data_IF_226992857536
#
_entry.id   IF_226992857536
#
_cell.length_a   1.000
_cell.length_b   1.000
_cell.length_c   1.000
_cell.angle_alpha   90.00
_cell.angle_beta   90.00
_cell.angle_gamma   90.00
#
_symmetry.space_group_name_H-M   'P 1'
#
loop_
_entity.id
_entity.type
_entity.pdbx_description
1 polymer ?
#
# COMPACT_ATOMS: atom_id res chain seq x y z
N UNK A 1 -15.68 -75.84 5.25
CA UNK A 1 -15.16 -74.24 4.03
C UNK A 1 -16.71 -73.29 3.89
N UNK A 2 -17.68 -73.00 3.80
CA UNK A 2 -18.27 -72.07 3.67
C UNK A 2 -18.41 -71.64 4.69
N UNK A 3 -18.78 -71.98 5.92
CA UNK A 3 -19.09 -71.65 7.12
C UNK A 3 -17.49 -70.46 7.58
N UNK A 4 -16.46 -70.89 7.51
CA UNK A 4 -15.42 -70.12 7.61
C UNK A 4 -15.50 -68.99 7.15
N UNK A 5 -15.38 -69.33 5.40
CA UNK A 5 -15.90 -67.92 4.73
C UNK A 5 -16.70 -66.89 5.20
N UNK A 6 -18.14 -66.97 5.57
CA UNK A 6 -18.93 -66.52 6.09
C UNK A 6 -18.68 -65.69 7.39
N UNK A 7 -17.52 -66.41 8.51
CA UNK A 7 -17.17 -65.64 9.48
C UNK A 7 -15.90 -64.69 9.20
N UNK A 8 -15.30 -65.00 8.24
CA UNK A 8 -14.13 -63.91 7.67
C UNK A 8 -15.13 -62.84 6.53
N UNK A 9 -16.22 -62.64 6.00
CA UNK A 9 -16.75 -61.80 5.52
C UNK A 9 -17.21 -60.84 6.55
N UNK A 10 -17.76 -61.46 7.61
CA UNK A 10 -18.15 -60.94 8.54
C UNK A 10 -17.52 -60.00 9.54
N UNK A 11 -15.96 -60.64 9.41
CA UNK A 11 -15.28 -59.39 10.29
C UNK A 11 -14.77 -58.71 9.24
N UNK A 12 -14.36 -58.65 8.10
CA UNK A 12 -14.48 -57.85 7.48
C UNK A 12 -15.08 -56.49 7.22
N UNK A 13 -16.72 -57.21 7.19
CA UNK A 13 -17.67 -56.13 7.28
C UNK A 13 -17.31 -55.42 8.57
N UNK A 14 -17.51 -55.76 9.46
CA UNK A 14 -17.65 -55.38 10.95
C UNK A 14 -16.38 -54.53 11.04
N UNK A 15 -15.17 -54.66 10.55
CA UNK A 15 -13.67 -53.81 10.32
C UNK A 15 -14.51 -52.21 9.49
N UNK A 16 -14.70 -52.50 8.52
CA UNK A 16 -15.44 -51.65 7.63
C UNK A 16 -16.40 -50.55 8.08
N UNK A 17 -17.01 -51.17 8.87
CA UNK A 17 -18.31 -50.59 9.99
C UNK A 17 -17.67 -50.14 10.81
N UNK A 18 -16.50 -50.16 11.24
CA UNK A 18 -15.76 -49.27 13.10
C UNK A 18 -15.15 -48.33 12.12
N UNK A 19 -14.53 -48.49 10.48
CA UNK A 19 -13.49 -47.72 10.20
C UNK A 19 -14.34 -46.28 9.60
N UNK A 20 -16.00 -46.67 8.94
CA UNK A 20 -16.67 -45.99 8.68
C UNK A 20 -17.05 -45.25 9.79
N UNK A 21 -17.53 -45.60 11.32
CA UNK A 21 -17.88 -45.02 12.33
C UNK A 21 -16.51 -43.94 12.72
N UNK A 22 -15.78 -44.16 12.97
CA UNK A 22 -14.64 -43.04 13.31
C UNK A 22 -14.26 -41.89 12.28
N UNK A 23 -14.82 -42.25 11.09
CA UNK A 23 -14.64 -41.54 9.72
C UNK A 23 -15.60 -40.13 9.78
N UNK A 24 -16.98 -40.95 10.24
CA UNK A 24 -18.24 -39.94 10.52
C UNK A 24 -17.78 -38.97 12.17
N UNK A 25 -17.05 -39.42 12.57
CA UNK A 25 -16.25 -38.40 13.41
C UNK A 25 -15.84 -37.56 13.34
N UNK A 26 -14.43 -38.18 12.86
CA UNK A 26 -12.95 -37.44 12.49
C UNK A 26 -13.62 -36.36 11.21
N UNK A 27 -14.31 -36.75 10.32
CA UNK A 27 -14.76 -35.77 9.60
C UNK A 27 -15.30 -34.77 9.69
N UNK A 28 -16.11 -34.75 10.64
CA UNK A 28 -16.67 -33.06 11.23
C UNK A 28 -16.08 -32.65 11.94
N UNK A 29 -15.02 -33.13 13.05
CA UNK A 29 -14.31 -32.83 13.44
C UNK A 29 -13.14 -31.63 12.96
N UNK A 30 -12.64 -32.57 11.83
CA UNK A 30 -11.17 -32.25 11.18
C UNK A 30 -12.28 -30.82 10.14
N UNK A 31 -13.36 -30.85 9.80
CA UNK A 31 -14.07 -29.86 8.69
C UNK A 31 -14.23 -28.67 9.72
N UNK A 32 -14.53 -28.80 11.29
CA UNK A 32 -14.75 -27.64 11.75
C UNK A 32 -13.68 -26.98 12.07
N UNK A 33 -12.04 -28.14 12.29
CA UNK A 33 -11.02 -27.34 12.68
C UNK A 33 -10.27 -26.65 11.34
N UNK A 34 -10.11 -26.80 10.34
CA UNK A 34 -10.29 -26.44 8.86
C UNK A 34 -11.28 -24.92 9.08
N UNK A 35 -12.10 -24.71 9.19
CA UNK A 35 -13.12 -23.61 8.99
C UNK A 35 -12.72 -22.80 10.28
N UNK A 36 -12.71 -22.86 11.20
CA UNK A 36 -11.90 -22.31 11.95
C UNK A 36 -10.88 -21.56 11.46
N UNK A 37 -9.62 -22.72 11.60
CA UNK A 37 -8.48 -21.91 10.83
C UNK A 37 -8.67 -21.14 9.55
N UNK A 38 -9.33 -21.36 8.76
CA UNK A 38 -9.83 -20.08 7.35
C UNK A 38 -10.23 -18.99 8.20
N UNK A 39 -11.08 -19.10 9.22
CA UNK A 39 -11.90 -18.10 9.44
C UNK A 39 -11.06 -17.09 10.39
N UNK A 40 -10.37 -17.41 11.07
CA UNK A 40 -9.09 -16.58 11.75
C UNK A 40 -8.01 -16.34 11.04
N UNK A 41 -7.57 -17.04 9.66
CA UNK A 41 -6.59 -16.35 8.90
C UNK A 41 -7.45 -15.31 8.37
N UNK A 42 -9.21 -15.61 7.56
CA UNK A 42 -9.45 -14.88 7.10
C UNK A 42 -9.83 -12.80 7.76
N UNK A 43 -9.87 -13.30 9.06
CA UNK A 43 -9.82 -12.28 10.14
C UNK A 43 -8.57 -11.81 10.31
N UNK A 44 -7.17 -12.09 10.29
CA UNK A 44 -6.26 -11.80 10.10
C UNK A 44 -5.95 -10.97 9.21
N UNK A 45 -5.84 -11.49 7.86
CA UNK A 45 -6.02 -10.82 6.75
C UNK A 45 -7.15 -9.50 6.24
N UNK A 46 -8.04 -9.57 6.69
CA UNK A 46 -8.99 -8.31 6.82
C UNK A 46 -8.26 -7.52 7.95
N UNK A 47 -7.81 -7.37 8.89
CA UNK A 47 -7.28 -6.34 9.91
C UNK A 47 -6.06 -5.67 9.36
N UNK A 48 -5.43 -6.55 8.92
CA UNK A 48 -4.37 -6.40 7.70
C UNK A 48 -4.65 -5.06 7.05
N UNK A 49 -5.35 -6.15 5.69
CA UNK A 49 -5.72 -5.16 4.61
C UNK A 49 -6.12 -3.85 4.81
N UNK A 50 -7.22 -3.76 6.16
CA UNK A 50 -8.09 -2.06 6.45
C UNK A 50 -6.66 -1.55 7.21
N UNK A 51 -5.78 -1.62 7.95
CA UNK A 51 -4.85 -1.29 8.03
C UNK A 51 -3.67 -0.38 7.36
N UNK A 52 -3.51 -0.97 5.61
CA UNK A 52 -2.72 -0.61 5.08
C UNK A 52 -3.99 0.01 4.06
N UNK A 53 -4.90 -0.17 4.08
CA UNK A 53 -5.88 1.10 3.31
C UNK A 53 -6.12 2.26 3.88
N UNK A 54 -5.65 2.30 5.38
CA UNK A 54 -5.40 3.33 6.15
C UNK A 54 -4.60 4.13 6.23
N UNK A 55 -3.53 3.57 6.05
CA UNK A 55 -1.86 4.19 5.74
C UNK A 55 -1.77 4.65 4.20
N UNK A 56 -2.55 3.69 2.96
CA UNK A 56 -2.36 4.79 2.03
C UNK A 56 -3.43 5.22 1.95
N UNK A 57 -4.66 5.55 2.40
CA UNK A 57 -5.42 7.00 2.89
C UNK A 57 -4.43 8.02 3.35
N UNK A 58 -4.15 7.81 4.19
CA UNK A 58 -2.62 8.72 4.98
C UNK A 58 -1.63 9.47 3.92
N UNK A 59 -1.30 8.36 3.29
CA UNK A 59 -0.05 8.97 2.06
C UNK A 59 -0.93 9.65 1.28
N UNK A 60 -2.38 9.24 0.59
CA UNK A 60 -2.63 10.43 0.09
C UNK A 60 -3.08 11.84 -0.44
N UNK A 61 -3.44 11.65 1.45
CA UNK A 61 -3.68 13.09 1.55
C UNK A 61 -2.23 13.71 1.93
N UNK A 62 -1.20 12.87 2.45
CA UNK A 62 0.06 13.94 2.20
C UNK A 62 0.73 14.42 0.70
N UNK A 63 0.36 13.34 -0.36
CA UNK A 63 0.92 13.25 -1.36
C UNK A 63 -0.55 14.74 -1.98
N UNK A 64 -1.60 14.84 -1.67
CA UNK A 64 -2.41 15.85 -1.55
C UNK A 64 -1.80 17.44 -1.52
N UNK A 65 -1.67 17.49 -0.17
CA UNK A 65 -1.24 18.79 0.28
C UNK A 65 0.32 19.23 -0.21
N UNK A 66 0.90 18.51 -0.22
CA UNK A 66 2.45 19.03 -1.17
C UNK A 66 2.44 19.14 -2.73
N UNK A 67 1.03 18.76 -3.43
CA UNK A 67 1.15 18.99 -4.79
C UNK A 67 0.63 20.41 -4.76
N UNK A 68 -0.47 20.71 -3.94
CA UNK A 68 -1.26 22.03 -3.27
C UNK A 68 -0.30 23.08 -3.05
N UNK A 69 0.83 22.87 -1.82
CA UNK A 69 1.84 24.10 -2.13
C UNK A 69 2.84 24.17 -2.61
N UNK A 70 3.50 23.08 -3.39
CA UNK A 70 3.94 22.94 -4.37
C UNK A 70 3.74 23.52 -5.87
N UNK A 71 2.24 23.42 -6.00
CA UNK A 71 1.45 24.45 -7.67
C UNK A 71 1.64 26.16 -6.66
N UNK A 72 1.23 26.71 -5.28
CA UNK A 72 1.15 27.45 -5.06
C UNK A 72 2.67 28.36 -5.27
N UNK A 73 3.60 27.73 -4.69
CA UNK A 73 5.26 27.86 -4.82
C UNK A 73 5.43 28.05 -6.25
N UNK A 74 5.27 26.90 -7.05
CA UNK A 74 5.38 27.21 -8.32
C UNK A 74 4.66 28.39 -8.96
N UNK A 75 3.28 29.11 -9.06
CA UNK A 75 2.57 30.32 -9.30
C UNK A 75 3.23 31.57 -8.71
N UNK A 76 3.95 31.49 -7.03
CA UNK A 76 4.62 32.37 -7.12
C UNK A 76 5.99 32.49 -7.74
N UNK A 77 6.44 31.76 -8.14
CA UNK A 77 8.03 31.85 -8.71
C UNK A 77 7.98 32.02 -10.13
N UNK A 78 6.63 31.60 -10.74
CA UNK A 78 6.12 31.75 -12.28
C UNK A 78 5.67 34.01 -11.74
N UNK A 79 5.22 34.18 -11.08
CA UNK A 79 5.57 35.77 -10.94
C UNK A 79 7.04 36.47 -11.05
N UNK A 80 7.84 35.60 -10.48
CA UNK A 80 9.13 35.90 -9.87
C UNK A 80 9.65 35.90 -11.28
N UNK A 81 9.95 34.97 -11.79
CA UNK A 81 10.68 35.00 -12.92
C UNK A 81 9.65 35.85 -14.43
N UNK A 82 8.55 35.92 -14.22
CA UNK A 82 7.63 37.14 -15.09
C UNK A 82 8.82 38.95 -14.83
N UNK A 83 9.25 38.99 -13.48
CA UNK A 83 9.43 40.20 -12.88
C UNK A 83 10.77 40.37 -12.83
N UNK A 84 11.64 39.12 -13.39
CA UNK A 84 13.27 38.98 -13.53
C UNK A 84 13.57 39.18 -11.86
N UNK A 85 12.96 38.76 -11.12
CA UNK A 85 13.32 39.33 -9.31
C UNK A 85 13.39 40.37 -8.83
N UNK A 86 12.58 41.42 -9.50
CA UNK A 86 12.74 42.87 -9.20
C UNK A 86 12.24 42.78 -7.69
N UNK A 87 12.96 43.27 -6.66
CA UNK A 87 12.79 43.51 -4.87
C UNK A 87 13.22 41.99 -4.31
N UNK A 88 14.09 40.84 -5.13
CA UNK A 88 14.26 39.90 -4.59
C UNK A 88 15.73 39.47 -4.55
N UNK A 89 16.90 39.16 -3.29
CA UNK A 89 17.91 38.33 -3.59
C UNK A 89 18.12 38.19 -5.17
N UNK A 90 17.16 37.49 -5.74
CA UNK A 90 17.28 36.75 -7.01
C UNK A 90 17.55 37.83 -8.31
N UNK A 91 18.06 39.18 -8.13
CA UNK A 91 17.46 40.04 -9.21
C UNK A 91 18.88 40.12 -9.90
N UNK A 92 18.40 39.65 -11.43
CA UNK A 92 19.47 40.09 -12.27
C UNK A 92 20.50 38.32 -12.18
N UNK A 93 19.72 36.97 -11.52
CA UNK A 93 20.21 35.88 -11.53
C UNK A 93 19.00 35.17 -12.33
N UNK A 94 19.11 35.68 -13.32
CA UNK A 94 18.07 34.57 -14.28
C UNK A 94 18.20 33.16 -14.37
N UNK A 95 19.43 32.55 -14.23
CA UNK A 95 20.34 31.67 -14.39
C UNK A 95 19.57 30.72 -13.08
N UNK A 96 19.94 30.86 -12.09
CA UNK A 96 19.22 30.36 -10.74
C UNK A 96 17.91 30.42 -10.65
N UNK A 97 17.05 31.38 -10.93
CA UNK A 97 15.67 31.51 -10.96
C UNK A 97 15.17 30.37 -11.76
N UNK A 98 15.77 29.88 -13.22
CA UNK A 98 15.38 28.77 -13.90
C UNK A 98 15.54 27.53 -13.37
N UNK A 99 16.90 27.21 -12.88
CA UNK A 99 17.10 26.20 -12.85
C UNK A 99 16.61 25.60 -11.21
N UNK A 100 16.22 26.38 -10.31
CA UNK A 100 15.10 26.60 -9.25
C UNK A 100 13.59 25.82 -10.02
N UNK A 101 12.75 26.51 -10.72
CA UNK A 101 11.78 26.48 -11.29
C UNK A 101 12.20 25.32 -12.07
N UNK A 102 13.21 25.04 -12.80
CA UNK A 102 12.92 23.29 -13.29
C UNK A 102 13.33 22.67 -12.43
N UNK A 103 13.34 22.50 -11.01
CA UNK A 103 13.87 21.39 -10.02
C UNK A 103 12.08 21.56 -9.19
N UNK A 104 11.22 22.70 -9.33
CA UNK A 104 10.19 22.44 -9.19
C UNK A 104 9.12 21.41 -9.97
N UNK A 105 9.00 22.31 -11.27
CA UNK A 105 8.37 21.07 -11.99
C UNK A 105 8.60 19.66 -12.05
N UNK A 106 9.72 19.74 -11.84
CA UNK A 106 10.75 17.95 -11.75
C UNK A 106 9.71 17.87 -10.81
N UNK A 107 9.83 18.42 -9.47
CA UNK A 107 9.64 17.81 -8.47
C UNK A 107 8.19 17.07 -8.31
N UNK A 108 7.23 18.27 -9.43
CA UNK A 108 6.57 18.07 -9.32
C UNK A 108 5.34 16.59 -10.61
N UNK A 109 6.27 16.39 -11.37
CA UNK A 109 6.10 15.45 -12.11
C UNK A 109 6.52 14.41 -11.46
N UNK A 110 7.47 14.10 -10.48
CA UNK A 110 7.79 13.05 -9.46
C UNK A 110 6.99 12.43 -8.25
N UNK A 111 6.32 13.70 -8.27
CA UNK A 111 5.16 13.30 -7.22
C UNK A 111 4.02 12.79 -8.01
N UNK A 112 3.73 13.18 -9.13
CA UNK A 112 2.45 12.76 -9.92
C UNK A 112 2.90 11.15 -10.76
N UNK A 113 3.64 11.36 -10.85
CA UNK A 113 4.55 9.73 -11.07
C UNK A 113 4.75 8.67 -10.53
N UNK A 114 4.58 8.60 -9.25
CA UNK A 114 5.11 8.39 -8.28
C UNK A 114 3.38 7.08 -7.59
N UNK A 115 3.85 5.96 -8.06
CA UNK A 115 2.60 4.67 -7.96
C UNK A 115 3.10 4.03 -7.13
N UNK A 116 3.47 3.95 -6.42
CA UNK A 116 3.90 2.97 -5.55
C UNK A 116 4.01 3.99 -3.38
N UNK A 117 3.34 3.44 -2.68
CA UNK A 117 3.31 4.33 -1.57
C UNK A 117 4.91 5.16 -0.79
N UNK A 118 5.70 4.16 -0.98
CA UNK A 118 7.20 4.27 -0.62
C UNK A 118 7.79 4.90 -1.59
N UNK A 119 7.50 5.21 -3.17
CA UNK A 119 7.96 6.33 -4.10
C UNK A 119 7.10 7.61 -3.73
N UNK A 120 5.86 7.15 -2.96
CA UNK A 120 5.28 8.65 -3.23
C UNK A 120 5.91 9.47 -2.04
N UNK A 121 5.86 8.64 -0.84
CA UNK A 121 6.85 9.42 0.48
C UNK A 121 7.81 10.30 0.17
N UNK A 122 8.30 9.47 -0.67
CA UNK A 122 10.10 9.58 -1.35
C UNK A 122 9.82 11.21 -2.06
N UNK A 123 8.98 11.08 -2.99
CA UNK A 123 8.98 11.79 -3.70
C UNK A 123 8.19 13.44 -3.21
N UNK A 124 7.14 12.71 -2.24
CA UNK A 124 6.70 14.00 -0.69
C UNK A 124 7.63 14.97 -0.39
N UNK A 125 8.68 13.96 0.43
CA UNK A 125 9.91 14.78 0.58
C UNK A 125 10.88 15.73 -0.38
N UNK A 126 10.98 14.90 -1.29
CA UNK A 126 11.63 15.61 -2.34
C UNK A 126 10.96 16.86 -2.80
N UNK A 127 10.05 17.22 -3.01
CA UNK A 127 9.00 18.23 -2.94
C UNK A 127 9.05 19.23 -1.78
N UNK A 128 8.82 19.16 -0.84
CA UNK A 128 9.37 19.55 0.27
C UNK A 128 10.34 20.43 0.41
N UNK A 129 11.22 19.72 0.51
CA UNK A 129 13.29 20.28 0.41
C UNK A 129 13.24 21.22 -0.80
N UNK A 130 12.90 21.11 -1.70
CA UNK A 130 12.84 22.05 -3.31
C UNK A 130 12.04 23.23 -3.13
N UNK A 131 10.86 22.77 -2.53
CA UNK A 131 10.02 24.00 -1.63
C UNK A 131 10.69 24.57 -1.17
N UNK A 132 11.34 24.18 0.32
CA UNK A 132 11.97 25.40 1.15
C UNK A 132 13.19 25.62 0.75
N UNK A 133 13.38 25.21 -0.25
CA UNK A 133 14.62 26.01 -1.18
C UNK A 133 14.16 26.89 -1.94
N UNK A 134 13.21 26.85 -2.12
CA UNK A 134 12.89 27.95 -3.23
C UNK A 134 11.81 29.14 -2.48
N UNK A 135 11.46 28.76 -1.52
CA UNK A 135 10.70 29.84 -0.21
C UNK A 135 12.46 30.57 0.61
N UNK A 136 13.19 30.25 0.91
CA UNK A 136 14.19 31.17 1.19
C UNK A 136 14.83 32.02 0.16
N UNK A 137 14.34 32.48 -0.75
CA UNK A 137 14.25 33.65 -1.88
C UNK A 137 13.17 34.61 -2.76
N UNK A 138 12.07 33.78 -1.94
CA UNK A 138 10.49 34.55 -1.79
C UNK A 138 10.95 35.90 -0.65
#
# INVERSE_FOLDING_TARGET
MLLVGVLILGAILWLIGVALWVLAVAAPLAGLAAGVHFFLQAATCRGAAERNAAADAEVEELVRDASFDLSETLSRWEMLRLTKGIGTPLHGRDEETSSLHRQLIAAQEALQAATTPANRIEAVIHADTVRESAERFL
#
